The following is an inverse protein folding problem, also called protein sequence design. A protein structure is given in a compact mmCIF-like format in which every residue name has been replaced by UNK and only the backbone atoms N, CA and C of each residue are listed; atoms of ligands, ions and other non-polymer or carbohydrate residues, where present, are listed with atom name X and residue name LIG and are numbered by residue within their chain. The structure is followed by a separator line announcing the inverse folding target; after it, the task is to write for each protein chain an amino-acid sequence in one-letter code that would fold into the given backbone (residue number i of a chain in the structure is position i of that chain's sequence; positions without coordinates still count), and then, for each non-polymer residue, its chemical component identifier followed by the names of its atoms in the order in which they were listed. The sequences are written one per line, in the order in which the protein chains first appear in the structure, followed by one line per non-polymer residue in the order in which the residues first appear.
data_IF_660828881538
#
_entry.id   IF_660828881538
#
_cell.length_a   1.000
_cell.length_b   1.000
_cell.length_c   1.000
_cell.angle_alpha   90.00
_cell.angle_beta   90.00
_cell.angle_gamma   90.00
#
_symmetry.space_group_name_H-M   'P 1'
#
loop_
_entity.id
_entity.type
_entity.pdbx_description
1 polymer ?
#
# COMPACT_ATOMS: atom_id res chain seq x y z
N UNK A 1 21.00 -40.63 -12.42
CA UNK A 1 19.98 -40.53 -11.53
C UNK A 1 20.18 -39.38 -10.78
N UNK A 2 21.50 -38.80 -10.16
CA UNK A 2 21.55 -38.29 -9.22
C UNK A 2 22.17 -37.03 -9.92
N UNK A 3 22.45 -36.88 -11.08
CA UNK A 3 22.50 -35.48 -12.28
C UNK A 3 21.01 -34.84 -11.98
N UNK A 4 20.05 -35.83 -12.58
CA UNK A 4 18.37 -35.53 -12.82
C UNK A 4 17.95 -34.99 -11.37
N UNK A 5 18.38 -35.34 -10.30
CA UNK A 5 17.93 -35.01 -8.88
C UNK A 5 18.17 -33.66 -8.56
N UNK A 6 19.51 -33.41 -9.06
CA UNK A 6 20.20 -31.83 -8.95
C UNK A 6 19.82 -31.02 -9.72
N UNK A 7 19.28 -31.34 -10.97
CA UNK A 7 18.79 -30.18 -11.94
C UNK A 7 17.39 -30.17 -11.90
N UNK A 8 16.55 -30.87 -10.77
CA UNK A 8 15.17 -30.55 -10.11
C UNK A 8 15.42 -30.11 -9.17
N UNK A 9 16.25 -30.20 -8.22
CA UNK A 9 16.69 -29.70 -7.28
C UNK A 9 17.23 -27.84 -7.21
N UNK A 10 17.74 -27.86 -8.44
CA UNK A 10 18.19 -26.17 -9.05
C UNK A 10 17.04 -26.00 -9.93
N UNK A 11 16.26 -26.53 -10.24
CA UNK A 11 14.63 -26.15 -10.86
C UNK A 11 13.75 -25.67 -9.42
N UNK A 12 13.96 -25.95 -8.34
CA UNK A 12 13.32 -25.44 -6.79
C UNK A 12 13.77 -24.14 -6.35
N UNK A 13 14.59 -23.80 -7.27
CA UNK A 13 15.18 -22.13 -6.60
C UNK A 13 14.78 -21.38 -7.35
N UNK A 14 13.57 -21.12 -6.69
CA UNK A 14 12.04 -20.70 -6.93
C UNK A 14 11.89 -19.53 -8.04
N UNK A 15 11.37 -19.34 -8.55
CA UNK A 15 10.78 -17.76 -9.62
C UNK A 15 11.12 -17.05 -8.61
N UNK A 16 11.87 -15.84 -9.21
CA UNK A 16 12.59 -14.73 -8.87
C UNK A 16 11.62 -13.42 -9.47
N UNK A 17 10.53 -13.00 -8.84
CA UNK A 17 9.25 -12.09 -9.52
C UNK A 17 9.95 -10.72 -9.09
N UNK A 18 9.54 -9.88 -9.92
CA UNK A 18 9.75 -8.53 -9.77
C UNK A 18 8.10 -8.25 -9.49
N UNK A 19 8.44 -7.64 -7.78
CA UNK A 19 7.12 -7.07 -7.48
C UNK A 19 7.35 -6.00 -6.83
N UNK A 20 6.16 -4.93 -7.54
CA UNK A 20 5.81 -3.45 -6.71
C UNK A 20 4.78 -3.61 -5.69
N UNK A 21 5.18 -3.37 -4.59
CA UNK A 21 4.51 -2.98 -3.01
C UNK A 21 4.51 -1.49 -3.25
N UNK A 22 3.39 -0.99 -3.22
CA UNK A 22 2.41 -0.18 -3.50
C UNK A 22 2.19 0.62 -1.67
N UNK A 23 2.53 1.15 -1.34
CA UNK A 23 2.80 2.16 0.12
C UNK A 23 2.88 3.45 0.19
N UNK A 24 1.63 4.09 -0.01
CA UNK A 24 1.87 5.69 0.18
C UNK A 24 2.27 6.18 1.71
N UNK A 25 2.71 6.95 1.84
CA UNK A 25 3.03 7.26 3.17
C UNK A 25 1.72 7.97 4.05
N UNK A 26 0.77 7.61 4.41
CA UNK A 26 -0.71 8.07 4.73
C UNK A 26 -0.33 7.97 6.45
N UNK A 27 -0.10 6.78 7.17
CA UNK A 27 -0.12 6.27 8.32
C UNK A 27 1.06 5.54 8.99
N UNK A 28 2.08 5.54 10.01
CA UNK A 28 2.46 4.42 10.88
C UNK A 28 2.55 3.04 10.15
N UNK A 29 1.46 2.77 10.79
CA UNK A 29 0.76 1.37 10.55
C UNK A 29 0.93 0.79 9.46
N UNK A 30 0.13 1.99 8.62
CA UNK A 30 0.20 1.22 6.68
C UNK A 30 1.44 0.89 6.23
N UNK A 31 2.24 2.03 6.61
CA UNK A 31 3.53 1.43 5.57
C UNK A 31 4.32 0.80 6.27
N UNK A 32 4.35 0.10 7.66
CA UNK A 32 4.89 -0.55 8.30
C UNK A 32 4.75 -2.15 7.92
N UNK A 33 3.08 -1.97 7.65
CA UNK A 33 2.68 -3.25 7.53
C UNK A 33 2.76 -4.04 6.04
N UNK A 34 2.91 -3.12 5.32
CA UNK A 34 3.50 -3.12 4.06
C UNK A 34 4.56 -3.23 3.50
N UNK A 35 5.48 -2.23 4.43
CA UNK A 35 6.59 -2.83 4.29
C UNK A 35 7.90 -3.87 5.39
N UNK A 36 6.62 -4.71 5.86
CA UNK A 36 6.90 -5.86 6.31
C UNK A 36 6.67 -7.33 5.12
N UNK A 37 5.50 -6.85 4.28
CA UNK A 37 5.48 -7.94 3.23
C UNK A 37 6.76 -7.26 1.95
N UNK A 38 6.87 -6.68 1.93
CA UNK A 38 7.96 -5.86 1.17
C UNK A 38 9.31 -6.32 1.47
N UNK A 39 9.39 -6.68 2.87
CA UNK A 39 10.92 -7.03 3.45
C UNK A 39 10.75 -8.74 3.52
N UNK A 40 9.93 -9.26 3.68
CA UNK A 40 9.65 -10.58 3.45
C UNK A 40 9.82 -11.28 2.24
N UNK A 41 9.67 -10.59 1.26
CA UNK A 41 9.87 -11.14 -0.19
C UNK A 41 10.98 -10.95 -0.77
N UNK A 42 11.81 -9.82 -0.53
CA UNK A 42 12.92 -9.49 -0.58
C UNK A 42 13.92 -10.84 0.38
N UNK A 43 13.25 -11.23 1.44
CA UNK A 43 13.80 -12.44 1.73
C UNK A 43 13.64 -13.97 1.39
N UNK A 44 12.36 -13.94 0.96
CA UNK A 44 12.56 -14.90 -0.51
C UNK A 44 13.21 -14.91 -1.63
N UNK A 45 13.98 -14.06 -1.46
CA UNK A 45 14.56 -14.08 -3.17
C UNK A 45 14.25 -13.35 -4.07
N UNK A 46 13.64 -12.26 -3.40
CA UNK A 46 12.76 -11.97 -5.15
C UNK A 46 13.06 -10.02 -5.23
N UNK A 47 12.68 -9.75 -6.67
CA UNK A 47 13.12 -8.20 -6.33
C UNK A 47 12.14 -7.73 -5.85
N UNK A 48 12.25 -6.43 -5.33
CA UNK A 48 11.12 -6.03 -4.59
C UNK A 48 11.39 -4.51 -4.47
N UNK A 49 10.47 -3.65 -5.48
CA UNK A 49 10.05 -2.32 -5.35
C UNK A 49 9.03 -2.07 -4.56
N UNK A 50 9.44 -1.08 -3.26
CA UNK A 50 8.03 -0.67 -2.11
C UNK A 50 7.55 1.01 -3.33
N UNK A 51 6.64 1.04 -3.56
CA UNK A 51 6.80 2.55 -4.29
C UNK A 51 5.88 3.36 -2.96
N UNK A 52 6.18 4.66 -2.83
CA UNK A 52 5.32 5.03 -2.19
C UNK A 52 5.39 6.60 -2.41
N UNK A 53 4.16 6.70 -2.90
CA UNK A 53 3.45 8.44 -2.63
C UNK A 53 3.65 9.17 -1.69
N UNK A 54 4.34 10.17 -1.53
CA UNK A 54 4.38 11.23 -0.34
C UNK A 54 3.26 11.80 0.06
N UNK A 55 2.39 11.22 0.64
CA UNK A 55 0.85 11.99 1.96
C UNK A 55 1.25 12.60 2.55
N UNK A 56 2.42 11.96 3.43
CA UNK A 56 2.63 12.59 5.11
C UNK A 56 4.08 12.72 5.44
N UNK A 57 4.80 13.62 5.27
CA UNK A 57 5.61 14.50 5.42
C UNK A 57 6.61 14.27 6.31
N UNK A 58 5.69 14.18 7.48
CA UNK A 58 6.12 13.68 9.00
C UNK A 58 6.50 12.61 9.79
N UNK A 59 5.92 11.71 8.28
CA UNK A 59 6.55 10.03 8.64
C UNK A 59 8.12 10.05 8.68
N UNK A 60 8.88 9.57 9.48
CA UNK A 60 10.33 9.80 9.38
C UNK A 60 10.90 8.03 8.72
N UNK A 61 9.71 7.38 9.21
CA UNK A 61 10.14 5.72 8.67
C UNK A 61 9.39 5.81 7.51
N UNK A 62 10.14 4.94 6.40
CA UNK A 62 9.42 4.45 5.31
C UNK A 62 8.95 3.13 5.21
N UNK A 63 8.94 2.65 6.49
CA UNK A 63 8.35 0.85 6.74
C UNK A 63 9.20 -0.49 6.08
N UNK A 64 10.01 -0.19 5.28
CA UNK A 64 11.01 -1.19 4.71
C UNK A 64 12.10 -1.22 4.72
N UNK A 65 12.96 -2.33 5.10
CA UNK A 65 14.35 -2.19 5.17
C UNK A 65 15.11 -2.75 3.98
N UNK A 66 14.80 -3.36 3.02
CA UNK A 66 15.45 -4.19 2.53
C UNK A 66 14.73 -4.33 1.04
N UNK A 67 13.33 -3.22 0.59
CA UNK A 67 13.23 -3.31 -0.27
C UNK A 67 13.59 -1.92 -1.38
N UNK A 68 13.68 -2.27 -2.23
CA UNK A 68 14.15 -0.96 -3.16
C UNK A 68 13.02 -0.05 -3.12
N UNK A 69 13.15 1.41 -3.02
CA UNK A 69 12.37 2.71 -2.56
C UNK A 69 12.10 3.78 -3.77
N UNK A 70 11.05 3.96 -4.51
CA UNK A 70 10.87 4.80 -5.29
C UNK A 70 9.57 5.66 -4.41
N UNK A 71 9.98 6.99 -4.37
CA UNK A 71 9.18 8.00 -3.84
C UNK A 71 8.99 8.96 -4.76
N UNK A 72 7.67 9.74 -4.55
CA UNK A 72 7.02 11.31 -4.87
C UNK A 72 7.59 11.71 -4.53
N UNK A 73 7.72 13.48 -4.82
CA UNK A 73 7.87 14.03 -4.02
C UNK A 73 6.71 14.63 -3.00
N UNK A 74 6.61 15.43 -2.19
CA UNK A 74 5.55 15.50 -1.06
C UNK A 74 4.32 16.00 -1.72
N UNK A 75 3.00 15.51 -1.88
CA UNK A 75 2.06 16.01 -2.58
C UNK A 75 1.25 17.07 -1.71
N UNK A 76 1.71 18.46 -2.16
CA UNK A 76 1.66 19.32 -0.94
C UNK A 76 -0.07 19.49 -0.73
N UNK A 77 -0.87 19.18 -1.84
CA UNK A 77 -2.45 19.27 -1.95
C UNK A 77 -3.21 18.31 -1.45
N UNK A 78 -2.41 17.55 -0.72
CA UNK A 78 -2.74 16.40 0.36
C UNK A 78 -2.89 17.23 1.87
N UNK A 79 -1.90 18.21 2.07
CA UNK A 79 -1.70 18.67 3.40
C UNK A 79 -2.43 19.01 4.28
N UNK A 80 -3.95 19.75 3.30
CA UNK A 80 -4.86 20.42 4.58
C UNK A 80 -6.02 18.79 4.90
N UNK A 81 -6.04 17.93 4.52
CA UNK A 81 -6.37 16.73 4.45
C UNK A 81 -5.48 16.10 5.72
N UNK A 82 -4.36 16.14 5.63
CA UNK A 82 -3.41 15.49 6.59
C UNK A 82 -3.68 15.96 7.42
N UNK A 83 -3.53 17.26 7.47
CA UNK A 83 -3.59 18.03 9.18
C UNK A 83 -5.33 18.02 9.43
N UNK A 84 -6.41 18.22 9.08
CA UNK A 84 -7.46 17.25 9.30
C UNK A 84 -7.40 15.89 10.20
N UNK A 85 -6.82 14.78 9.16
CA UNK A 85 -7.08 13.56 9.87
C UNK A 85 -6.08 13.75 11.21
N UNK A 86 -4.96 14.17 11.39
CA UNK A 86 -3.58 14.82 12.00
C UNK A 86 -4.94 15.25 13.72
N UNK A 87 -5.82 16.03 13.69
CA UNK A 87 -6.57 16.98 14.36
C UNK A 87 -6.57 15.93 15.30
N UNK A 88 -6.58 16.46 16.78
CA UNK A 88 -7.28 15.04 17.85
C UNK A 88 -8.74 15.14 18.14
N UNK A 89 -9.33 16.63 17.90
CA UNK A 89 -11.03 16.58 17.78
C UNK A 89 -11.38 15.82 16.60
N UNK A 90 -10.87 15.37 15.83
CA UNK A 90 -11.00 14.99 14.47
C UNK A 90 -10.69 12.93 14.63
N UNK A 91 -9.67 12.92 15.54
CA UNK A 91 -8.94 11.42 15.70
C UNK A 91 -9.96 10.96 16.81
N UNK A 92 -9.91 11.34 17.99
CA UNK A 92 -10.59 10.83 19.15
C UNK A 92 -12.03 10.43 18.49
N UNK A 93 -13.22 11.23 18.04
CA UNK A 93 -14.27 10.55 17.77
C UNK A 93 -13.98 9.23 16.97
N UNK A 94 -13.19 9.01 16.04
CA UNK A 94 -12.67 7.66 15.20
C UNK A 94 -13.00 6.88 15.71
N UNK A 95 -11.81 6.93 17.11
CA UNK A 95 -11.99 6.06 17.85
C UNK A 95 -12.56 5.11 18.97
N UNK A 96 -13.48 6.09 19.53
CA UNK A 96 -14.33 6.18 20.53
C UNK A 96 -16.14 5.71 19.99
N UNK A 97 -16.46 6.25 19.00
CA UNK A 97 -17.48 6.27 18.35
C UNK A 97 -18.05 4.55 18.47
N UNK A 98 -19.09 4.41 18.61
CA UNK A 98 -19.82 2.84 18.82
C UNK A 98 -19.33 2.21 17.13
N UNK A 99 -18.40 1.10 16.69
CA UNK A 99 -18.09 0.50 15.70
C UNK A 99 -19.45 -0.20 14.77
N UNK A 100 -20.55 0.08 15.41
CA UNK A 100 -22.05 -0.26 14.51
C UNK A 100 -22.75 1.38 14.10
N UNK A 101 -21.90 2.51 14.70
CA UNK A 101 -22.46 3.94 13.61
C UNK A 101 -22.15 4.31 12.67
N UNK A 102 -22.77 4.34 11.53
CA UNK A 102 -22.24 4.13 10.29
C UNK A 102 -21.26 6.40 9.86
N UNK A 103 -21.50 7.00 11.11
CA UNK A 103 -21.19 8.23 11.20
C UNK A 103 -19.71 8.18 11.02
N UNK A 104 -18.84 7.48 11.55
CA UNK A 104 -17.68 6.90 11.64
C UNK A 104 -17.12 6.92 9.61
N UNK A 105 -17.55 5.79 9.08
CA UNK A 105 -17.61 5.77 7.85
C UNK A 105 -17.92 7.25 7.14
N UNK A 106 -18.89 7.74 7.16
CA UNK A 106 -19.85 8.83 6.69
C UNK A 106 -19.01 10.16 6.40
N UNK A 107 -18.10 10.53 7.47
CA UNK A 107 -17.27 11.74 7.94
C UNK A 107 -15.84 11.45 6.89
N UNK A 108 -15.48 10.08 7.38
CA UNK A 108 -13.83 9.86 6.64
C UNK A 108 -14.18 9.27 5.05
N UNK A 109 -14.91 9.13 4.47
CA UNK A 109 -15.05 8.85 3.14
C UNK A 109 -14.71 10.44 2.30
N UNK A 110 -15.30 11.34 2.86
CA UNK A 110 -14.87 12.48 1.57
C UNK A 110 -13.61 12.71 2.17
N UNK A 111 -12.80 12.33 2.81
CA UNK A 111 -11.14 12.91 3.02
C UNK A 111 -10.74 11.78 2.01
N UNK A 112 -10.67 10.80 2.18
CA UNK A 112 -10.30 9.35 1.53
C UNK A 112 -10.18 9.78 0.04
N UNK A 113 -11.40 10.25 -0.53
CA UNK A 113 -11.90 10.16 -1.60
C UNK A 113 -11.04 11.51 -1.98
N UNK A 114 -11.34 12.65 -1.92
CA UNK A 114 -10.16 13.68 -1.82
C UNK A 114 -8.64 13.97 -1.92
N UNK A 115 -8.41 12.53 -1.20
CA UNK A 115 -7.11 12.62 -0.62
C UNK A 115 -6.26 11.61 -2.21
N UNK A 116 -6.93 10.38 -2.14
CA UNK A 116 -7.24 9.35 -3.28
C UNK A 116 -7.10 10.05 -4.21
N UNK A 117 -8.22 10.94 -4.62
CA UNK A 117 -8.26 11.77 -6.10
C UNK A 117 -6.73 12.68 -6.42
N UNK A 118 -6.33 13.03 -5.56
CA UNK A 118 -5.69 13.81 -5.17
C UNK A 118 -3.91 13.13 -6.10
N UNK A 119 -3.57 12.29 -4.76
CA UNK A 119 -2.37 11.08 -5.21
C UNK A 119 -2.59 10.66 -6.49
N UNK A 120 -3.65 9.98 -6.64
CA UNK A 120 -3.58 9.49 -8.24
C UNK A 120 -3.27 10.37 -9.43
N UNK A 121 -3.95 11.66 -9.17
CA UNK A 121 -3.67 12.76 -10.70
C UNK A 121 -1.95 12.86 -10.27
N UNK A 122 -1.99 13.08 -9.63
CA UNK A 122 -0.18 13.73 -9.08
C UNK A 122 0.85 12.76 -9.42
N UNK A 123 0.63 11.14 -9.07
CA UNK A 123 1.12 9.84 -9.88
C UNK A 123 1.34 9.72 -11.15
N UNK A 124 -0.02 10.00 -11.86
CA UNK A 124 -0.59 9.45 -13.12
C UNK A 124 -0.11 10.57 -14.27
N UNK A 125 0.16 12.06 -13.37
CA UNK A 125 0.60 13.15 -14.12
C UNK A 125 2.22 13.45 -14.26
N UNK A 126 2.59 12.47 -13.81
CA UNK A 126 3.94 12.31 -13.17
C UNK A 126 4.77 11.55 -14.42
N UNK A 127 5.14 11.95 -15.56
CA UNK A 127 5.69 10.89 -16.81
C UNK A 127 6.83 9.92 -16.45
N UNK A 128 7.88 11.21 -15.75
CA UNK A 128 8.82 10.48 -16.02
C UNK A 128 9.13 9.33 -14.72
N UNK A 129 8.29 9.58 -13.76
CA UNK A 129 7.82 8.64 -12.58
C UNK A 129 7.48 7.10 -13.03
N UNK A 130 6.34 7.59 -14.01
CA UNK A 130 5.47 6.18 -14.40
C UNK A 130 6.46 5.50 -15.58
N UNK A 131 7.03 6.34 -16.37
CA UNK A 131 8.28 5.85 -17.30
C UNK A 131 9.08 4.93 -16.62
N UNK A 132 9.43 5.21 -15.59
CA UNK A 132 10.38 4.67 -14.02
C UNK A 132 10.00 3.21 -14.17
N UNK A 133 8.71 3.27 -13.87
CA UNK A 133 8.01 2.03 -12.72
C UNK A 133 7.54 1.22 -14.20
N UNK A 134 7.15 1.49 -15.03
CA UNK A 134 7.45 0.84 -16.24
C UNK A 134 8.43 -0.06 -17.14
N UNK A 135 9.74 1.36 -16.38
CA UNK A 135 10.88 0.35 -17.06
C UNK A 135 10.81 -1.40 -15.99
N UNK A 136 10.97 -1.14 -15.17
CA UNK A 136 10.76 -2.39 -14.08
C UNK A 136 10.08 -3.40 -13.94
N UNK A 137 9.07 -3.37 -15.68
CA UNK A 137 8.64 -4.78 -15.58
C UNK A 137 8.26 -5.82 -14.28
N UNK A 138 7.52 -5.17 -13.72
CA UNK A 138 6.71 -6.20 -12.90
C UNK A 138 6.12 -7.09 -13.00
N UNK A 139 5.96 -8.48 -12.43
CA UNK A 139 5.14 -9.34 -12.06
C UNK A 139 3.56 -9.61 -11.87
N UNK A 140 3.77 -8.65 -10.46
CA UNK A 140 2.62 -8.80 -10.04
C UNK A 140 2.80 -7.64 -8.80
N UNK A 141 1.28 -7.03 -8.62
CA UNK A 141 1.51 -5.43 -7.75
C UNK A 141 0.66 -6.16 -6.27
N UNK A 142 1.35 -5.92 -5.13
CA UNK A 142 0.78 -5.82 -3.89
C UNK A 142 0.40 -3.74 -3.36
N UNK A 143 -1.09 -3.97 -3.06
CA UNK A 143 -0.92 -3.08 -2.90
C UNK A 143 -2.38 -2.82 -1.77
N UNK A 144 -2.29 -1.77 -0.50
CA UNK A 144 -3.43 -1.75 0.32
C UNK A 144 -4.72 -1.96 -0.39
N UNK A 145 -5.78 -2.11 0.46
CA UNK A 145 -7.23 -2.12 0.12
C UNK A 145 -7.81 -0.93 0.82
N UNK A 146 -7.16 -0.05 1.47
CA UNK A 146 -7.52 1.08 1.87
C UNK A 146 -7.65 2.37 1.51
N UNK A 147 -6.82 2.28 0.83
CA UNK A 147 -6.51 3.84 -0.25
C UNK A 147 -7.25 3.86 -1.78
N UNK A 148 -6.67 2.15 -2.59
CA UNK A 148 -7.13 1.66 -3.79
C UNK A 148 -5.66 2.60 -4.60
N UNK A 149 -4.91 3.55 -4.56
CA UNK A 149 -4.06 3.83 -4.86
C UNK A 149 -3.30 3.23 -6.18
N UNK A 150 -2.70 2.21 -5.45
CA UNK A 150 -2.19 1.08 -6.24
C UNK A 150 -3.03 0.25 -7.15
N UNK A 151 -4.30 0.19 -7.13
CA UNK A 151 -4.87 -0.66 -8.34
C UNK A 151 -4.87 0.40 -9.54
N UNK A 152 -5.25 1.45 -9.20
CA UNK A 152 -5.16 2.39 -10.06
C UNK A 152 -3.16 2.68 -10.93
N UNK A 153 -2.64 2.51 -10.18
CA UNK A 153 -1.10 2.21 -10.85
C UNK A 153 -0.65 1.12 -11.24
N UNK A 154 -1.24 -0.19 -10.66
CA UNK A 154 -1.47 -1.28 -11.47
C UNK A 154 -2.50 -1.53 -12.91
N UNK A 155 -3.22 -1.07 -13.22
CA UNK A 155 -3.51 -0.49 -14.09
C UNK A 155 -3.13 0.54 -15.38
N UNK A 156 -2.74 1.29 -14.79
CA UNK A 156 -1.59 2.33 -15.82
C UNK A 156 -0.72 1.96 -16.34
N UNK A 157 0.40 0.96 -15.70
CA UNK A 157 1.02 0.02 -15.77
C UNK A 157 1.07 -1.48 -16.91
N UNK A 158 -0.19 -1.76 -17.14
CA UNK A 158 -0.93 -2.85 -17.53
C UNK A 158 -0.81 -4.03 -16.84
N UNK A 159 -0.55 -4.09 -15.48
CA UNK A 159 0.01 -5.36 -14.36
C UNK A 159 -1.61 -5.87 -13.85
N UNK A 160 -1.99 -7.30 -14.66
CA UNK A 160 -3.16 -7.45 -14.48
C UNK A 160 -3.59 -8.67 -12.58
N UNK A 161 -2.00 -8.91 -12.47
CA UNK A 161 -1.69 -9.55 -11.20
C UNK A 161 -2.23 -8.64 -9.93
N UNK A 162 -2.98 -8.52 -9.24
CA UNK A 162 -3.25 -7.88 -8.11
C UNK A 162 -3.32 -8.58 -6.85
N UNK A 163 -2.51 -8.28 -5.47
CA UNK A 163 -2.66 -9.01 -4.54
C UNK A 163 -3.53 -7.56 -3.84
N UNK A 164 -4.57 -7.38 -3.32
CA UNK A 164 -5.33 -6.89 -2.21
C UNK A 164 -4.48 -7.30 -0.80
N UNK A 165 -4.03 -6.23 0.17
CA UNK A 165 -3.73 -6.27 1.40
C UNK A 165 -4.47 -5.65 2.49
N UNK A 166 -4.71 -5.80 3.76
CA UNK A 166 -5.82 -4.91 4.76
C UNK A 166 -4.54 -4.64 6.29
N UNK A 167 -4.29 -3.59 6.00
CA UNK A 167 -3.34 -3.26 7.17
C UNK A 167 -4.09 -2.57 8.36
N UNK A 168 -5.42 -2.42 8.11
CA UNK A 168 -6.60 -2.24 8.96
C UNK A 168 -7.79 -3.19 8.76
N UNK A 169 -8.24 -3.89 10.24
CA UNK A 169 -8.60 -6.04 9.89
C UNK A 169 -9.16 -6.34 8.93
N UNK A 170 -9.31 -7.21 8.32
CA UNK A 170 -9.63 -7.86 6.93
C UNK A 170 -11.47 -7.84 7.78
N UNK A 171 -11.39 -7.39 8.49
CA UNK A 171 -13.38 -7.52 8.95
C UNK A 171 -13.80 -5.67 9.38
N UNK A 172 -14.11 -5.03 8.95
CA UNK A 172 -15.00 -3.95 9.71
C UNK A 172 -15.16 -4.78 10.96
N UNK A 173 -14.73 -3.55 12.25
CA UNK A 173 -15.44 -3.55 13.57
C UNK A 173 -16.91 -4.28 13.55
N UNK A 174 -17.48 -3.26 12.98
CA UNK A 174 -18.98 -3.46 12.80
C UNK A 174 -19.45 -4.38 12.34
N UNK A 175 -18.93 -5.35 11.32
CA UNK A 175 -19.35 -6.61 10.45
C UNK A 175 -18.97 -8.26 11.48
N UNK A 176 -18.15 -7.63 12.34
CA UNK A 176 -17.52 -8.44 13.18
C UNK A 176 -18.16 -8.80 14.01
N UNK A 177 -18.56 -7.83 14.90
CA UNK A 177 -19.41 -8.04 16.07
C UNK A 177 -20.81 -8.23 15.18
N UNK A 178 -21.70 -8.27 14.16
CA UNK A 178 -22.63 -8.61 13.81
C UNK A 178 -22.54 -10.40 13.33
N UNK A 179 -21.15 -11.00 13.04
CA UNK A 179 -20.86 -12.55 12.55
C UNK A 179 -20.91 -13.12 13.88
N UNK A 180 -20.88 -12.64 15.05
CA UNK A 180 -20.37 -12.73 16.44
C UNK A 180 -18.48 -13.09 16.28
N UNK A 181 -17.96 -12.62 15.87
CA UNK A 181 -16.35 -12.76 16.05
C UNK A 181 -15.92 -11.88 17.08
N UNK A 182 -14.83 -12.23 17.65
CA UNK A 182 -14.48 -11.68 19.11
C UNK A 182 -13.61 -10.39 18.97
#
# INVERSE_FOLDING_TARGET
MLFLFLVVLLYQAGDCYNFLVVSPKHGYSHINFMGKIADALVDAGHDVVTFQPLINDKLASNGTLKSRLIQTKPIKETLPEMDLLNNPDIQRPMWRSSATSPMGILRFLPLMDSITAKVVANVLDERELMEQLKAEKFDLVITELYDFIGITVAEALGIKNIVGAHSNGCLLEGTAMAIGLP
#
